data_IF_708869400870
#
_entry.id   IF_708869400870
#
_cell.length_a   1.000
_cell.length_b   1.000
_cell.length_c   1.000
_cell.angle_alpha   90.00
_cell.angle_beta   90.00
_cell.angle_gamma   90.00
#
_symmetry.space_group_name_H-M   'P 1'
#
loop_
_entity.id
_entity.type
_entity.pdbx_description
1 polymer ?
2 non-polymer ?
3 non-polymer ?
4 non-polymer ?
5 non-polymer ?
6 water ?
#
# COMPACT_ATOMS: atom_id res chain seq x y z
N UNK A 5 -4.17 -9.86 14.00
CA UNK A 5 -3.37 -10.69 14.90
C UNK A 5 -2.30 -11.50 14.17
N UNK A 6 -2.58 -11.92 12.93
CA UNK A 6 -1.53 -12.56 12.12
C UNK A 6 -1.51 -12.03 10.69
N UNK A 7 -0.33 -12.05 10.07
CA UNK A 7 -0.22 -11.57 8.69
C UNK A 7 -1.11 -12.38 7.73
N UNK A 8 -1.27 -13.66 8.01
CA UNK A 8 -2.06 -14.48 7.09
C UNK A 8 -3.50 -14.05 7.06
N UNK A 9 -3.93 -13.31 8.10
CA UNK A 9 -5.30 -12.84 8.17
C UNK A 9 -5.57 -11.78 7.10
N UNK A 10 -4.51 -11.24 6.50
CA UNK A 10 -4.68 -10.23 5.44
C UNK A 10 -4.79 -10.88 4.06
N UNK A 11 -4.58 -12.19 3.97
CA UNK A 11 -4.56 -12.81 2.63
C UNK A 11 -5.89 -12.72 1.91
N UNK A 12 -5.81 -12.57 0.58
CA UNK A 12 -6.96 -12.71 -0.29
C UNK A 12 -6.99 -11.66 -1.38
N UNK A 13 -8.06 -11.66 -2.17
CA UNK A 13 -8.26 -10.63 -3.18
C UNK A 13 -9.21 -9.62 -2.57
N UNK A 14 -8.82 -8.35 -2.60
CA UNK A 14 -9.62 -7.29 -2.01
C UNK A 14 -9.96 -6.23 -3.06
N UNK A 15 -11.15 -5.65 -2.98
CA UNK A 15 -11.61 -4.67 -3.94
C UNK A 15 -11.86 -3.32 -3.26
N UNK A 16 -11.37 -2.24 -3.87
CA UNK A 16 -11.51 -0.92 -3.24
C UNK A 16 -12.94 -0.48 -3.19
N UNK A 17 -13.39 -0.15 -1.99
CA UNK A 17 -14.75 0.41 -1.86
C UNK A 17 -14.80 1.82 -1.33
N UNK A 18 -13.72 2.33 -0.76
CA UNK A 18 -13.77 3.75 -0.37
C UNK A 18 -12.37 4.33 -0.31
N UNK A 19 -12.20 5.61 -0.64
CA UNK A 19 -10.89 6.23 -0.58
C UNK A 19 -11.05 7.66 -0.07
N UNK A 20 -10.16 8.09 0.82
CA UNK A 20 -10.10 9.47 1.30
C UNK A 20 -8.65 9.92 1.33
N UNK A 21 -8.36 11.10 0.82
CA UNK A 21 -7.00 11.60 0.96
C UNK A 21 -5.98 11.18 -0.07
N UNK A 22 -6.35 10.27 -0.97
CA UNK A 22 -5.36 9.68 -1.85
C UNK A 22 -4.81 10.72 -2.82
N UNK A 23 -5.67 11.62 -3.32
CA UNK A 23 -5.16 12.66 -4.21
C UNK A 23 -4.14 13.53 -3.50
N UNK A 24 -4.46 13.87 -2.26
CA UNK A 24 -3.53 14.73 -1.52
C UNK A 24 -2.23 14.01 -1.23
N UNK A 25 -2.32 12.72 -0.91
CA UNK A 25 -1.10 11.95 -0.66
C UNK A 25 -0.22 11.87 -1.92
N UNK A 26 -0.84 11.62 -3.09
CA UNK A 26 -0.05 11.61 -4.32
C UNK A 26 0.57 12.98 -4.61
N UNK A 27 -0.13 14.05 -4.27
CA UNK A 27 0.42 15.41 -4.48
C UNK A 27 1.64 15.61 -3.58
N UNK A 28 1.52 15.14 -2.34
CA UNK A 28 2.69 15.16 -1.45
C UNK A 28 3.89 14.39 -2.01
N UNK A 29 3.64 13.24 -2.65
CA UNK A 29 4.70 12.46 -3.30
C UNK A 29 5.27 13.22 -4.52
N UNK A 30 4.53 14.17 -5.03
CA UNK A 30 4.97 14.91 -6.20
C UNK A 30 4.55 14.24 -7.50
N UNK A 31 3.58 13.32 -7.43
CA UNK A 31 3.09 12.62 -8.63
C UNK A 31 2.42 13.61 -9.54
N UNK A 32 2.67 13.46 -10.85
CA UNK A 32 2.15 14.39 -11.82
C UNK A 32 0.70 14.08 -12.14
N UNK A 33 0.05 15.01 -12.82
CA UNK A 33 -1.39 15.00 -13.03
C UNK A 33 -1.86 13.73 -13.76
N UNK A 34 -1.09 13.26 -14.74
CA UNK A 34 -1.56 12.05 -15.50
C UNK A 34 -1.75 10.86 -14.57
N UNK A 35 -0.71 10.55 -13.81
CA UNK A 35 -0.80 9.50 -12.82
C UNK A 35 -1.76 9.79 -11.69
N UNK A 36 -1.86 11.04 -11.23
CA UNK A 36 -2.86 11.26 -10.19
C UNK A 36 -4.26 11.01 -10.67
N UNK A 37 -4.57 11.40 -11.91
CA UNK A 37 -5.92 11.18 -12.41
C UNK A 37 -6.21 9.69 -12.52
N UNK A 38 -5.26 8.94 -13.01
CA UNK A 38 -5.47 7.50 -13.07
C UNK A 38 -5.63 6.85 -11.70
N UNK A 39 -4.91 7.29 -10.66
CA UNK A 39 -5.18 6.83 -9.31
C UNK A 39 -6.51 7.28 -8.70
N UNK A 40 -7.00 8.42 -9.13
CA UNK A 40 -8.29 8.86 -8.62
C UNK A 40 -9.38 8.00 -9.26
N UNK A 41 -9.10 7.47 -10.45
CA UNK A 41 -10.13 6.80 -11.22
C UNK A 41 -10.07 5.30 -11.12
N UNK A 42 -8.90 4.74 -10.87
CA UNK A 42 -8.82 3.30 -10.83
C UNK A 42 -9.48 2.79 -9.53
N UNK A 43 -10.14 1.64 -9.60
CA UNK A 43 -10.68 1.03 -8.38
C UNK A 43 -10.02 -0.35 -8.36
N UNK A 44 -8.74 -0.39 -8.04
CA UNK A 44 -8.06 -1.67 -8.26
C UNK A 44 -8.43 -2.74 -7.24
N UNK A 45 -8.02 -3.95 -7.57
CA UNK A 45 -8.04 -5.02 -6.58
C UNK A 45 -6.66 -5.10 -5.98
N UNK A 46 -6.58 -5.47 -4.69
CA UNK A 46 -5.28 -5.72 -4.04
C UNK A 46 -5.26 -7.19 -3.69
N UNK A 47 -4.25 -7.96 -4.12
CA UNK A 47 -4.23 -9.39 -3.79
C UNK A 47 -3.01 -9.59 -2.90
N UNK A 48 -3.25 -10.05 -1.66
CA UNK A 48 -2.19 -10.26 -0.66
C UNK A 48 -2.03 -11.74 -0.44
N UNK A 49 -0.81 -12.23 -0.59
CA UNK A 49 -0.55 -13.63 -0.27
C UNK A 49 0.71 -13.73 0.57
N UNK A 50 0.78 -14.77 1.41
CA UNK A 50 1.96 -14.88 2.26
C UNK A 50 2.35 -16.34 2.45
N UNK A 51 3.61 -16.54 2.78
CA UNK A 51 4.09 -17.89 3.09
C UNK A 51 5.20 -17.75 4.11
N UNK A 52 4.86 -18.00 5.37
CA UNK A 52 5.79 -17.80 6.48
C UNK A 52 6.11 -16.31 6.64
N UNK A 53 7.37 -15.96 6.42
CA UNK A 53 7.79 -14.56 6.47
C UNK A 53 7.80 -13.89 5.10
N UNK A 54 7.43 -14.61 4.04
CA UNK A 54 7.42 -14.04 2.69
C UNK A 54 6.04 -13.51 2.31
N UNK A 55 6.00 -12.37 1.64
CA UNK A 55 4.74 -11.70 1.40
C UNK A 55 4.79 -11.20 -0.02
N UNK A 56 3.65 -11.23 -0.72
CA UNK A 56 3.53 -10.57 -2.00
C UNK A 56 2.27 -9.72 -1.97
N UNK A 57 2.36 -8.52 -2.52
CA UNK A 57 1.19 -7.66 -2.70
C UNK A 57 1.09 -7.25 -4.14
N UNK A 58 0.01 -7.63 -4.78
CA UNK A 58 -0.23 -7.30 -6.17
C UNK A 58 -1.39 -6.36 -6.29
N UNK A 59 -1.24 -5.29 -7.08
CA UNK A 59 -2.34 -4.38 -7.30
C UNK A 59 -2.75 -4.52 -8.76
N UNK A 60 -4.04 -4.75 -9.00
CA UNK A 60 -4.58 -4.97 -10.35
C UNK A 60 -5.66 -4.05 -10.74
N UNK A 61 -5.47 -3.38 -11.86
CA UNK A 61 -6.60 -2.70 -12.48
C UNK A 61 -6.32 -2.45 -13.95
N UNK A 62 -7.28 -1.87 -14.63
CA UNK A 62 -7.13 -1.71 -16.05
C UNK A 62 -6.25 -0.47 -16.15
N UNK A 63 -6.55 0.49 -15.28
CA UNK A 63 -5.70 1.66 -15.18
C UNK A 63 -4.34 1.36 -14.52
N UNK A 64 -4.28 0.42 -13.57
CA UNK A 64 -3.06 0.27 -12.77
C UNK A 64 -2.82 -1.22 -12.40
N UNK A 65 -1.66 -1.78 -12.80
CA UNK A 65 -1.14 -3.13 -12.40
C UNK A 65 0.38 -3.22 -11.97
N UNK A 66 0.71 -3.62 -10.71
CA UNK A 66 2.07 -3.65 -10.14
C UNK A 66 2.14 -4.75 -9.05
N UNK A 67 3.33 -5.27 -8.72
CA UNK A 67 3.45 -6.22 -7.64
C UNK A 67 4.83 -6.24 -7.06
N UNK A 68 4.93 -6.46 -5.75
CA UNK A 68 6.24 -6.67 -5.17
C UNK A 68 6.18 -7.80 -4.18
N UNK A 69 7.33 -8.41 -3.92
CA UNK A 69 7.43 -9.49 -2.94
C UNK A 69 8.54 -9.14 -1.99
N UNK A 70 8.41 -9.56 -0.75
CA UNK A 70 9.49 -9.32 0.20
C UNK A 70 9.51 -10.35 1.28
N UNK A 71 10.55 -10.27 2.12
CA UNK A 71 10.60 -11.04 3.34
C UNK A 71 10.48 -10.10 4.54
N UNK A 72 9.63 -10.44 5.50
CA UNK A 72 9.42 -9.51 6.62
C UNK A 72 10.73 -9.18 7.30
N UNK A 73 10.96 -7.90 7.57
CA UNK A 73 12.20 -7.52 8.22
C UNK A 73 13.40 -7.28 7.33
N UNK A 74 13.29 -7.61 6.05
CA UNK A 74 14.42 -7.49 5.13
C UNK A 74 14.27 -6.28 4.20
N UNK A 75 15.26 -5.39 4.17
CA UNK A 75 15.20 -4.25 3.25
C UNK A 75 15.29 -4.69 1.82
N UNK A 76 14.54 -4.04 0.93
CA UNK A 76 14.60 -4.41 -0.50
C UNK A 76 14.31 -3.22 -1.39
N UNK A 77 14.68 -3.32 -2.67
CA UNK A 77 14.37 -2.23 -3.60
C UNK A 77 13.00 -2.39 -4.19
N UNK A 78 12.11 -1.45 -3.88
CA UNK A 78 10.75 -1.47 -4.39
C UNK A 78 10.57 -0.45 -5.51
N UNK A 79 10.02 -0.86 -6.66
CA UNK A 79 9.70 0.12 -7.69
C UNK A 79 8.23 0.43 -7.47
N UNK A 80 7.90 1.69 -7.21
CA UNK A 80 6.51 1.95 -6.87
C UNK A 80 5.71 2.21 -8.10
N UNK A 81 4.39 2.24 -7.93
CA UNK A 81 3.56 2.52 -9.09
C UNK A 81 3.80 3.86 -9.73
N UNK A 82 4.26 4.85 -8.96
CA UNK A 82 4.50 6.13 -9.56
C UNK A 82 5.96 6.26 -10.03
N UNK A 83 6.73 5.19 -9.87
CA UNK A 83 8.05 5.09 -10.48
C UNK A 83 9.22 5.41 -9.57
N UNK A 84 8.97 5.52 -8.27
CA UNK A 84 10.11 5.73 -7.36
C UNK A 84 10.81 4.41 -7.22
N UNK A 85 12.12 4.45 -6.98
CA UNK A 85 12.76 3.21 -6.51
C UNK A 85 13.16 3.46 -5.08
N UNK A 86 12.49 2.78 -4.17
CA UNK A 86 12.65 3.09 -2.75
C UNK A 86 13.36 1.95 -2.06
N UNK A 87 13.95 2.25 -0.91
CA UNK A 87 14.36 1.19 -0.02
C UNK A 87 13.19 0.95 0.93
N UNK A 88 12.60 -0.24 0.85
CA UNK A 88 11.40 -0.54 1.63
C UNK A 88 11.67 -1.66 2.61
N UNK A 89 10.97 -1.65 3.73
CA UNK A 89 10.96 -2.81 4.61
C UNK A 89 9.56 -2.99 5.15
N UNK A 90 9.07 -4.24 5.13
CA UNK A 90 7.74 -4.55 5.70
C UNK A 90 7.90 -5.33 6.98
N UNK A 91 7.09 -4.99 7.97
CA UNK A 91 7.08 -5.79 9.21
C UNK A 91 5.65 -5.97 9.67
N UNK A 92 5.37 -7.05 10.40
CA UNK A 92 4.03 -7.18 10.95
C UNK A 92 4.11 -6.93 12.44
N UNK A 93 3.57 -5.80 12.88
CA UNK A 93 3.76 -5.37 14.25
C UNK A 93 2.43 -4.93 14.80
N UNK A 94 2.08 -5.46 15.97
CA UNK A 94 0.88 -5.02 16.66
C UNK A 94 -0.33 -5.13 15.74
N UNK A 95 -0.44 -6.27 15.06
CA UNK A 95 -1.59 -6.54 14.23
C UNK A 95 -1.75 -5.67 13.00
N UNK A 96 -0.68 -5.05 12.53
CA UNK A 96 -0.77 -4.42 11.24
C UNK A 96 0.46 -4.72 10.44
N UNK A 97 0.30 -4.82 9.12
CA UNK A 97 1.48 -4.86 8.27
C UNK A 97 1.97 -3.44 8.08
N UNK A 98 3.25 -3.17 8.33
CA UNK A 98 3.74 -1.79 8.19
C UNK A 98 4.81 -1.81 7.11
N UNK A 99 4.64 -0.97 6.09
CA UNK A 99 5.56 -0.89 4.94
C UNK A 99 6.22 0.48 4.99
N UNK A 100 7.51 0.54 5.27
CA UNK A 100 8.20 1.81 5.37
C UNK A 100 9.06 1.98 4.13
N UNK A 101 8.89 3.11 3.44
CA UNK A 101 9.62 3.43 2.19
C UNK A 101 10.58 4.58 2.40
N UNK A 102 11.84 4.43 1.97
CA UNK A 102 12.80 5.57 2.03
C UNK A 102 13.42 5.84 0.69
N UNK A 103 13.48 7.09 0.24
CA UNK A 103 14.12 7.37 -1.05
C UNK A 103 14.55 8.83 -1.03
N UNK A 104 15.73 9.13 -1.57
CA UNK A 104 16.17 10.54 -1.78
C UNK A 104 15.95 11.44 -0.53
N UNK A 105 16.16 10.88 0.66
CA UNK A 105 16.02 11.65 1.90
C UNK A 105 14.62 11.78 2.45
N UNK A 106 13.66 11.17 1.73
CA UNK A 106 12.23 11.23 2.07
C UNK A 106 11.77 9.89 2.64
N UNK A 107 10.65 9.91 3.35
CA UNK A 107 10.09 8.69 3.89
C UNK A 107 8.56 8.69 3.77
N UNK A 108 7.97 7.51 3.63
CA UNK A 108 6.53 7.39 3.71
C UNK A 108 6.22 6.01 4.26
N UNK A 109 5.06 5.87 4.88
CA UNK A 109 4.67 4.62 5.53
C UNK A 109 3.28 4.25 5.08
N UNK A 110 3.08 2.95 4.80
CA UNK A 110 1.74 2.45 4.49
C UNK A 110 1.40 1.35 5.46
N UNK A 111 0.21 1.40 6.08
CA UNK A 111 -0.11 0.33 7.02
C UNK A 111 -1.32 -0.35 6.46
N UNK A 112 -1.44 -1.63 6.75
CA UNK A 112 -2.58 -2.43 6.30
C UNK A 112 -3.06 -3.27 7.46
N UNK A 113 -4.35 -3.17 7.75
CA UNK A 113 -4.91 -3.90 8.89
C UNK A 113 -6.26 -4.46 8.56
N UNK A 114 -6.70 -5.47 9.33
CA UNK A 114 -8.03 -5.99 9.11
C UNK A 114 -8.93 -5.42 10.21
N UNK A 115 -10.06 -4.84 9.81
CA UNK A 115 -11.04 -4.23 10.73
C UNK A 115 -12.45 -4.55 10.25
N UNK A 116 -13.24 -5.24 11.07
CA UNK A 116 -14.61 -5.61 10.66
C UNK A 116 -14.63 -6.36 9.34
N UNK A 117 -13.64 -7.21 9.11
CA UNK A 117 -13.61 -8.01 7.91
C UNK A 117 -13.24 -7.23 6.66
N UNK A 118 -12.86 -5.96 6.82
CA UNK A 118 -12.44 -5.15 5.68
C UNK A 118 -10.93 -4.91 5.81
N UNK A 119 -10.27 -4.68 4.68
CA UNK A 119 -8.85 -4.31 4.70
C UNK A 119 -8.77 -2.79 4.75
N UNK A 120 -8.08 -2.25 5.76
CA UNK A 120 -7.98 -0.80 5.91
C UNK A 120 -6.53 -0.43 5.64
N UNK A 121 -6.33 0.38 4.59
CA UNK A 121 -4.98 0.75 4.17
C UNK A 121 -4.79 2.21 4.43
N UNK A 122 -3.73 2.56 5.16
CA UNK A 122 -3.49 3.98 5.49
C UNK A 122 -2.13 4.38 5.02
N UNK A 123 -2.03 5.55 4.40
CA UNK A 123 -0.69 5.97 4.03
C UNK A 123 -0.42 7.36 4.58
N UNK A 124 0.86 7.59 4.80
CA UNK A 124 1.25 8.92 5.32
C UNK A 124 2.60 9.34 4.76
N UNK A 125 2.72 10.61 4.38
CA UNK A 125 4.05 11.18 4.11
C UNK A 125 3.98 12.60 4.63
N UNK A 126 4.90 12.95 5.54
CA UNK A 126 4.95 14.33 6.03
C UNK A 126 3.58 14.83 6.53
N UNK A 127 2.95 13.97 7.34
CA UNK A 127 1.62 14.21 7.95
C UNK A 127 0.47 14.31 6.96
N UNK A 128 0.73 14.09 5.68
CA UNK A 128 -0.37 14.06 4.71
C UNK A 128 -0.86 12.61 4.62
N UNK A 129 -2.15 12.37 4.86
CA UNK A 129 -2.64 11.00 5.06
C UNK A 129 -3.69 10.59 4.05
N UNK A 130 -3.87 9.30 3.90
CA UNK A 130 -4.84 8.74 2.96
C UNK A 130 -5.43 7.55 3.73
N UNK A 131 -6.68 7.21 3.52
CA UNK A 131 -7.24 5.99 4.10
C UNK A 131 -8.05 5.31 2.99
N UNK A 132 -7.75 4.05 2.67
CA UNK A 132 -8.52 3.34 1.64
C UNK A 132 -9.06 2.06 2.24
N UNK A 133 -10.30 1.75 1.93
CA UNK A 133 -10.95 0.57 2.50
C UNK A 133 -11.31 -0.40 1.39
N UNK A 134 -10.99 -1.68 1.62
CA UNK A 134 -11.28 -2.74 0.64
C UNK A 134 -12.14 -3.83 1.24
N UNK A 135 -13.03 -4.39 0.42
CA UNK A 135 -13.78 -5.58 0.90
C UNK A 135 -13.31 -6.82 0.15
N UNK A 136 -13.45 -7.97 0.80
CA UNK A 136 -12.99 -9.23 0.19
C UNK A 136 -13.81 -9.62 -1.03
N UNK A 137 -13.13 -10.10 -2.09
CA UNK A 137 -13.75 -10.55 -3.33
C UNK A 137 -13.77 -12.05 -3.14
N UNK A 138 -14.94 -12.63 -3.13
CA UNK A 138 -14.95 -14.09 -2.91
C UNK A 138 -16.20 -14.73 -3.52
X LIG B 1 -5.69 0.42 15.02
X LIG C 1 4.73 -15.39 -1.14
X LIG C 1 5.87 -14.42 -1.47
X LIG C 1 3.34 -15.07 -2.27
X LIG C 1 5.10 -17.14 -1.53
X LIG D 1 0.26 5.22 9.86
X LIG D 1 0.63 6.68 10.07
X LIG D 1 -1.43 4.91 10.38
X LIG D 1 -0.02 5.05 8.07
X LIG E 1 -10.60 12.61 -0.34
X LIG F 1 -9.43 10.32 -3.06
X LIG F 1 -8.49 11.46 -3.32
X LIG F 1 -9.50 9.45 -4.29
X LIG F 1 -9.12 9.53 -1.88
X LIG F 1 -10.77 10.90 -2.81
#
# INVERSE_FOLDING_TARGET
SNAMATVQQLEGRWRLVDSKGFDEYMKELGVGIALRKMGAMAKPDCIITCDGKNLTIKTESTLKTTQFSCTLGEKFEETTADGRKTQTVCNFTDGALVQHQEWDGKESTITRKLKDGKLVVECVMNNVTCTRIYEKVE
CL CL
DMS S O C1 C2
DMS S O C1 C2
NH4 N
SO4 S O1 O2 O3 O4
#
